data_IF_594667710571
#
_entry.id   IF_594667710571
#
_cell.length_a   1.000
_cell.length_b   1.000
_cell.length_c   1.000
_cell.angle_alpha   90.00
_cell.angle_beta   90.00
_cell.angle_gamma   90.00
#
_symmetry.space_group_name_H-M   'P 1'
#
loop_
_entity.id
_entity.type
_entity.pdbx_description
1 polymer ?
#
# COMPACT_ATOMS: atom_id res chain seq x y z
N UNK A 1 -18.93 -1.75 11.10
CA UNK A 1 -18.14 -1.77 9.57
C UNK A 1 -16.60 -2.08 10.70
N UNK A 2 -15.95 -2.24 9.58
CA UNK A 2 -14.21 -2.49 9.91
C UNK A 2 -13.22 -1.59 9.44
N UNK A 3 -12.37 -1.47 9.89
CA UNK A 3 -11.19 -0.65 9.15
C UNK A 3 -10.51 -0.72 8.02
N UNK A 4 -10.87 -0.44 6.62
CA UNK A 4 -10.69 -0.67 5.52
C UNK A 4 -9.69 0.08 4.99
N UNK A 5 -8.76 -0.19 4.42
CA UNK A 5 -7.26 0.33 3.86
C UNK A 5 -7.86 0.72 2.56
N UNK A 6 -7.25 1.63 1.98
CA UNK A 6 -7.52 2.22 0.62
C UNK A 6 -6.51 3.39 -0.12
N UNK A 7 -6.13 3.05 -1.19
CA UNK A 7 -5.21 3.89 -1.54
C UNK A 7 -6.03 4.64 -3.05
N UNK A 8 -5.72 6.09 -3.09
CA UNK A 8 -6.32 6.79 -4.45
C UNK A 8 -5.52 7.54 -4.60
N UNK A 9 -5.02 7.79 -6.10
CA UNK A 9 -4.44 8.97 -6.60
C UNK A 9 -5.47 9.84 -6.94
N UNK A 10 -5.58 11.13 -6.66
CA UNK A 10 -5.98 12.32 -7.06
C UNK A 10 -5.32 13.21 -8.28
N UNK A 11 -6.36 13.63 -8.98
CA UNK A 11 -5.77 14.72 -10.03
C UNK A 11 -6.98 15.36 -9.63
N UNK A 12 -6.69 16.93 -9.54
CA UNK A 12 -7.30 17.97 -9.81
C UNK A 12 -6.78 19.24 -10.74
N UNK A 13 -7.80 19.53 -11.26
CA UNK A 13 -7.84 20.46 -12.45
C UNK A 13 -8.89 21.71 -12.36
N UNK A 14 -8.39 22.73 -12.29
CA UNK A 14 -9.41 24.27 -12.32
C UNK A 14 -10.42 24.13 -13.89
N UNK A 15 -11.62 24.11 -13.64
CA UNK A 15 -12.40 24.65 -14.87
C UNK A 15 -12.97 25.91 -14.89
N UNK A 16 -12.24 26.63 -15.85
CA UNK A 16 -12.31 27.92 -16.06
C UNK A 16 -13.78 28.43 -17.39
N UNK A 17 -14.04 29.50 -16.99
CA UNK A 17 -14.96 30.35 -17.73
C UNK A 17 -14.31 30.70 -19.19
N UNK A 18 -14.98 31.72 -20.13
CA UNK A 18 -14.16 32.18 -21.38
C UNK A 18 -13.36 33.53 -21.04
N UNK A 19 -13.82 34.19 -19.54
CA UNK A 19 -13.19 35.36 -19.05
C UNK A 19 -11.94 34.92 -18.05
N UNK A 20 -11.71 33.36 -17.72
CA UNK A 20 -10.12 32.26 -17.17
C UNK A 20 -11.04 32.94 -16.04
N UNK A 21 -12.15 32.76 -15.37
CA UNK A 21 -12.88 32.75 -14.13
C UNK A 21 -12.85 31.01 -13.86
N UNK A 22 -12.02 30.65 -12.45
CA UNK A 22 -12.74 29.22 -12.19
C UNK A 22 -14.01 29.09 -11.66
N UNK A 23 -14.49 28.20 -12.12
CA UNK A 23 -15.91 28.28 -12.00
C UNK A 23 -16.12 26.67 -11.65
N UNK A 24 -15.62 25.34 -11.36
CA UNK A 24 -15.52 24.43 -11.27
C UNK A 24 -14.45 23.56 -11.40
N UNK A 25 -14.46 22.61 -10.20
CA UNK A 25 -12.95 21.74 -10.20
C UNK A 25 -13.63 20.01 -10.93
N UNK A 26 -12.66 19.99 -11.91
CA UNK A 26 -12.35 18.42 -12.01
C UNK A 26 -11.62 17.63 -11.40
N UNK A 27 -11.62 16.78 -10.92
CA UNK A 27 -11.01 15.62 -9.86
C UNK A 27 -11.39 14.41 -10.42
N UNK A 28 -10.15 13.79 -10.99
CA UNK A 28 -9.77 12.42 -11.20
C UNK A 28 -9.28 11.77 -10.21
N UNK A 29 -10.25 10.48 -10.00
CA UNK A 29 -9.44 9.35 -9.29
C UNK A 29 -9.43 8.02 -9.85
N UNK A 30 -7.97 7.68 -9.65
CA UNK A 30 -7.67 6.06 -9.66
C UNK A 30 -7.80 5.77 -8.78
N UNK A 31 -8.12 4.87 -7.94
CA UNK A 31 -8.19 3.87 -7.13
C UNK A 31 -6.98 2.56 -6.86
N UNK A 32 -5.80 2.27 -6.36
CA UNK A 32 -4.87 1.47 -6.59
C UNK A 32 -4.59 0.81 -5.50
N UNK A 33 -5.75 0.67 -4.66
CA UNK A 33 -5.89 -0.46 -3.43
C UNK A 33 -5.44 -1.39 -3.95
N UNK A 34 -5.75 -2.52 -4.33
CA UNK A 34 -5.34 -3.77 -4.88
C UNK A 34 -4.33 -3.77 -5.01
N UNK A 35 -3.49 -3.13 -6.20
CA UNK A 35 -1.98 -2.96 -6.13
C UNK A 35 -1.03 -2.68 -5.43
N UNK A 36 -0.85 -2.07 -4.20
CA UNK A 36 -0.61 -1.88 -3.80
C UNK A 36 -0.33 -2.61 -2.60
N UNK A 37 -1.36 -3.41 -1.89
CA UNK A 37 -1.82 -4.24 -1.12
C UNK A 37 -0.96 -5.49 -1.78
N UNK A 38 -1.29 -6.11 -2.92
CA UNK A 38 -0.98 -7.06 -3.74
C UNK A 38 0.91 -6.48 -3.92
N UNK A 39 1.65 -5.69 -4.15
CA UNK A 39 2.69 -5.61 -4.04
C UNK A 39 3.14 -5.87 -2.35
N UNK A 40 3.26 -4.96 -1.75
CA UNK A 40 2.99 -5.56 -0.14
C UNK A 40 3.16 -7.27 0.02
N UNK A 41 2.35 -7.78 -0.28
CA UNK A 41 1.88 -8.83 0.11
C UNK A 41 2.69 -9.90 -0.66
N UNK A 42 3.30 -9.57 -2.17
CA UNK A 42 4.00 -10.57 -2.34
C UNK A 42 5.41 -9.95 -1.76
N UNK A 43 5.98 -8.68 -1.54
CA UNK A 43 7.44 -8.38 -0.93
C UNK A 43 7.60 -9.31 0.13
N UNK A 44 6.02 -9.09 1.39
CA UNK A 44 6.50 -10.25 2.52
C UNK A 44 6.61 -11.42 2.55
N UNK A 45 6.04 -12.45 1.67
CA UNK A 45 6.41 -13.32 0.96
C UNK A 45 7.45 -13.94 0.46
N UNK A 46 8.35 -12.59 -0.30
CA UNK A 46 9.66 -12.51 -0.73
C UNK A 46 10.58 -13.37 0.57
N UNK A 47 10.41 -11.82 1.46
CA UNK A 47 10.98 -11.80 2.42
C UNK A 47 10.71 -12.87 3.62
N UNK A 48 9.76 -13.91 4.08
CA UNK A 48 9.38 -14.76 4.14
C UNK A 48 10.03 -15.91 4.27
N UNK A 49 10.15 -15.78 2.80
CA UNK A 49 10.68 -17.13 1.77
C UNK A 49 12.22 -17.15 1.80
N UNK A 50 13.20 -16.37 1.83
CA UNK A 50 14.41 -16.10 1.92
C UNK A 50 15.17 -16.79 2.64
N UNK A 51 16.19 -17.51 2.39
CA UNK A 51 17.00 -18.23 3.62
C UNK A 51 17.09 -17.73 4.77
N UNK A 52 17.13 -18.44 5.96
CA UNK A 52 16.93 -18.10 7.27
C UNK A 52 18.46 -18.42 7.84
N UNK A 53 19.39 -18.84 7.31
CA UNK A 53 20.01 -19.61 7.25
C UNK A 53 21.15 -19.19 8.78
N UNK A 54 20.64 -17.96 9.04
CA UNK A 54 21.20 -17.75 10.26
C UNK A 54 20.58 -17.47 11.70
N UNK A 55 19.28 -18.36 11.67
CA UNK A 55 18.13 -18.60 12.63
C UNK A 55 18.74 -20.12 12.64
N UNK A 56 18.70 -20.29 14.14
CA UNK A 56 19.33 -21.71 14.66
C UNK A 56 18.31 -22.44 15.90
N UNK A 57 17.47 -21.51 16.27
CA UNK A 57 16.48 -21.83 17.01
C UNK A 57 15.03 -21.36 16.87
N UNK A 58 13.99 -22.56 17.45
CA UNK A 58 12.56 -21.70 17.26
C UNK A 58 12.40 -20.49 17.24
N UNK A 59 12.63 -19.52 18.66
CA UNK A 59 12.82 -18.81 19.02
C UNK A 59 13.11 -17.48 18.11
N UNK A 60 14.24 -17.45 17.50
CA UNK A 60 14.91 -16.97 16.40
C UNK A 60 13.74 -16.83 14.66
N UNK A 61 13.06 -17.87 14.84
CA UNK A 61 12.41 -18.37 13.78
C UNK A 61 10.83 -17.93 13.73
N UNK A 62 10.73 -17.95 14.97
CA UNK A 62 9.44 -17.05 15.14
C UNK A 62 9.27 -15.54 15.39
N UNK A 63 10.73 -15.00 15.86
CA UNK A 63 11.04 -13.57 15.91
C UNK A 63 11.34 -13.23 14.26
N UNK A 64 11.93 -13.97 13.51
CA UNK A 64 11.74 -14.13 12.14
C UNK A 64 10.73 -13.43 11.09
N UNK A 65 9.71 -14.77 11.37
CA UNK A 65 8.17 -15.00 10.98
C UNK A 65 7.51 -13.45 11.36
N UNK A 66 7.87 -13.13 12.37
CA UNK A 66 6.91 -12.07 12.91
C UNK A 66 7.48 -10.87 12.53
N UNK A 67 8.55 -10.64 12.58
CA UNK A 67 9.12 -9.23 11.60
C UNK A 67 8.80 -9.51 10.36
N UNK A 68 8.76 -9.88 9.44
CA UNK A 68 8.08 -10.65 8.20
C UNK A 68 6.73 -9.70 8.21
N UNK A 69 5.89 -10.25 8.38
CA UNK A 69 4.28 -10.90 8.68
C UNK A 69 4.14 -9.10 9.08
N UNK A 70 4.83 -8.17 10.07
CA UNK A 70 4.70 -6.79 10.32
C UNK A 70 4.92 -6.41 9.22
N UNK A 71 5.51 -6.25 8.48
CA UNK A 71 6.14 -5.38 6.98
C UNK A 71 4.60 -5.42 6.35
N UNK A 72 3.43 -6.56 6.20
CA UNK A 72 2.39 -6.51 5.74
C UNK A 72 1.07 -5.93 6.27
N UNK A 73 1.45 -5.33 7.88
CA UNK A 73 0.44 -4.84 8.61
C UNK A 73 0.59 -2.99 7.66
N UNK A 74 -0.95 -2.47 7.64
CA UNK A 74 -0.80 -1.14 7.42
C UNK A 74 -0.83 -0.48 8.76
#
# INVERSE_FOLDING_TARGET
>A
GYPEESYHTFSYSPLRDDNGHVVGMLCVVSEDTERVIGERRMATLRDLGSDPSVVRTEEEMLAFSGRQLSGNLA
#
